data_IF_098956256191
#
_entry.id   IF_098956256191
#
_cell.length_a   1.000
_cell.length_b   1.000
_cell.length_c   1.000
_cell.angle_alpha   90.00
_cell.angle_beta   90.00
_cell.angle_gamma   90.00
#
_symmetry.space_group_name_H-M   'P 1'
#
loop_
_entity.id
_entity.type
_entity.pdbx_description
1 polymer ?
#
# COMPACT_ATOMS: atom_id res chain seq x y z
N UNK A 1 -31.57 -12.11 -39.78
CA UNK A 1 -30.60 -11.79 -39.37
C UNK A 1 -30.43 -10.50 -39.38
N UNK A 2 -29.52 -9.96 -37.97
CA UNK A 2 -30.04 -10.82 -36.33
C UNK A 2 -29.84 -9.86 -35.61
N UNK A 3 -31.10 -9.47 -34.86
CA UNK A 3 -30.49 -8.87 -33.76
C UNK A 3 -30.07 -9.04 -32.74
N UNK A 4 -29.06 -7.79 -32.11
CA UNK A 4 -28.12 -8.19 -31.21
C UNK A 4 -28.82 -7.54 -30.26
N UNK A 5 -28.50 -9.07 -29.45
CA UNK A 5 -29.05 -8.80 -28.05
C UNK A 5 -28.08 -8.32 -26.95
N UNK A 6 -28.26 -7.18 -26.84
CA UNK A 6 -27.76 -6.33 -25.82
C UNK A 6 -27.73 -7.28 -24.10
N UNK A 7 -26.99 -8.02 -24.12
CA UNK A 7 -26.76 -8.43 -22.36
C UNK A 7 -26.44 -7.38 -21.54
N UNK A 8 -27.41 -6.62 -20.91
CA UNK A 8 -27.20 -6.26 -19.82
C UNK A 8 -26.46 -7.09 -18.37
N UNK A 9 -25.31 -6.83 -17.84
CA UNK A 9 -24.64 -7.78 -16.67
C UNK A 9 -25.80 -6.79 -15.70
N UNK A 10 -26.14 -7.25 -15.21
CA UNK A 10 -26.94 -6.92 -14.07
C UNK A 10 -25.57 -7.37 -12.88
N UNK A 11 -25.07 -6.30 -12.37
CA UNK A 11 -24.13 -7.22 -10.84
C UNK A 11 -25.02 -7.32 -10.07
N UNK A 12 -25.80 -8.19 -9.26
CA UNK A 12 -26.43 -8.21 -8.26
C UNK A 12 -25.65 -8.17 -7.19
N UNK A 13 -25.58 -6.51 -6.83
CA UNK A 13 -24.66 -6.62 -5.18
C UNK A 13 -25.60 -6.83 -4.31
N UNK A 14 -25.42 -8.06 -3.62
CA UNK A 14 -25.56 -8.22 -2.14
C UNK A 14 -25.03 -7.44 -1.45
N UNK A 15 -25.88 -6.39 -1.04
CA UNK A 15 -25.25 -5.32 -0.55
C UNK A 15 -24.99 -5.99 1.14
N UNK A 16 -23.68 -6.34 0.99
CA UNK A 16 -22.95 -6.19 2.60
C UNK A 16 -22.73 -4.91 3.08
N UNK A 17 -24.18 -4.26 4.35
CA UNK A 17 -23.86 -3.34 4.49
C UNK A 17 -22.60 -2.27 4.62
N UNK A 18 -22.19 -1.71 4.20
CA UNK A 18 -20.71 -1.31 4.26
C UNK A 18 -20.67 0.02 5.06
N UNK A 19 -20.01 -0.31 6.26
CA UNK A 19 -19.89 1.07 6.96
C UNK A 19 -18.79 2.02 6.23
N UNK A 20 -19.00 3.01 6.22
CA UNK A 20 -18.06 4.21 5.68
C UNK A 20 -16.50 4.15 6.10
N UNK A 21 -15.96 3.56 6.20
CA UNK A 21 -14.19 4.18 6.29
C UNK A 21 -13.86 5.51 6.40
N UNK A 22 -13.86 6.22 7.41
CA UNK A 22 -12.47 7.22 7.32
C UNK A 22 -11.57 7.18 6.54
N UNK A 23 -11.39 8.20 4.95
CA UNK A 23 -10.27 7.89 4.25
C UNK A 23 -8.59 8.44 4.67
N UNK A 24 -9.32 8.55 6.29
CA UNK A 24 -7.45 8.72 6.89
C UNK A 24 -7.66 7.89 8.39
N UNK A 25 -6.34 7.86 9.09
CA UNK A 25 -5.74 7.61 10.47
C UNK A 25 -5.26 8.66 11.04
N UNK A 26 -5.55 8.40 12.37
CA UNK A 26 -3.73 9.14 13.32
C UNK A 26 -3.62 7.95 13.91
N UNK A 27 -3.08 7.35 13.21
CA UNK A 27 -2.56 5.97 13.83
C UNK A 27 -1.91 4.83 12.74
N UNK A 28 -0.54 4.71 13.10
CA UNK A 28 0.26 3.99 12.00
C UNK A 28 1.04 2.73 13.13
N UNK A 29 1.27 1.82 12.21
CA UNK A 29 2.06 0.07 13.03
C UNK A 29 3.93 0.48 11.83
N UNK A 30 4.71 0.55 12.72
CA UNK A 30 6.37 0.69 11.99
C UNK A 30 6.66 -0.81 12.83
N UNK A 31 7.78 -1.49 12.54
CA UNK A 31 8.72 -2.33 12.64
C UNK A 31 9.98 -1.87 12.40
N UNK A 32 10.40 -2.07 13.60
CA UNK A 32 11.87 -1.93 13.48
C UNK A 32 13.27 -2.09 12.29
N UNK A 33 13.55 -1.44 12.07
CA UNK A 33 14.59 -2.36 10.75
C UNK A 33 16.01 -3.32 11.47
N UNK A 34 15.95 -4.02 12.82
CA UNK A 34 16.57 -4.51 13.30
C UNK A 34 18.03 -5.44 12.51
N UNK A 35 17.37 -6.18 11.72
CA UNK A 35 18.11 -6.93 10.36
C UNK A 35 18.26 -5.97 9.06
N UNK A 36 17.39 -4.95 8.81
CA UNK A 36 17.43 -4.54 8.02
C UNK A 36 18.93 -4.74 7.00
N UNK A 37 18.68 -5.50 5.87
CA UNK A 37 20.08 -5.56 4.39
C UNK A 37 19.60 -5.27 3.04
N UNK A 38 20.05 -5.62 2.37
CA UNK A 38 20.05 -6.09 0.64
C UNK A 38 19.40 -7.70 1.08
N UNK A 39 18.45 -7.80 0.82
CA UNK A 39 17.53 -9.01 0.42
C UNK A 39 17.85 -9.87 -0.74
N UNK A 40 18.60 -10.79 -1.26
CA UNK A 40 19.04 -11.62 -2.30
C UNK A 40 17.59 -12.28 -2.97
N UNK A 41 16.69 -12.79 -1.93
CA UNK A 41 15.71 -13.61 -2.22
C UNK A 41 14.20 -12.49 -3.13
N UNK A 42 14.28 -11.45 -2.58
CA UNK A 42 13.44 -10.62 -2.90
C UNK A 42 14.02 -9.71 -4.24
N UNK A 43 15.25 -9.64 -4.73
CA UNK A 43 15.78 -8.68 -5.38
C UNK A 43 15.33 -9.12 -7.23
N UNK A 44 15.55 -10.48 -7.49
CA UNK A 44 14.99 -10.78 -9.10
C UNK A 44 13.48 -10.30 -9.07
N UNK A 45 12.67 -9.64 -7.90
CA UNK A 45 11.53 -9.19 -8.44
C UNK A 45 11.15 -7.83 -7.19
N UNK A 46 12.21 -7.41 -7.35
CA UNK A 46 12.11 -5.77 -6.96
C UNK A 46 13.14 -5.05 -7.47
N UNK A 47 12.91 -4.07 -8.46
CA UNK A 47 14.31 -3.69 -9.05
C UNK A 47 14.77 -2.30 -8.27
N UNK A 48 13.91 -2.15 -7.57
CA UNK A 48 14.55 -0.82 -6.79
C UNK A 48 15.48 -1.13 -5.55
N UNK A 49 15.66 -2.20 -5.70
CA UNK A 49 16.64 -3.55 -4.44
C UNK A 49 17.84 -3.12 -5.37
N UNK A 50 18.79 -2.43 -4.90
CA UNK A 50 20.21 -2.41 -5.42
C UNK A 50 21.08 -2.66 -4.86
N UNK A 51 21.93 -3.64 -4.71
CA UNK A 51 23.01 -3.89 -3.81
C UNK A 51 23.72 -2.90 -2.88
N UNK A 52 24.09 -2.71 -1.63
CA UNK A 52 24.66 -1.34 -1.53
C UNK A 52 25.72 -1.40 -1.52
N UNK A 53 26.95 -0.28 -1.67
CA UNK A 53 28.45 -0.15 -1.37
C UNK A 53 28.69 -0.53 -0.61
N UNK A 54 28.03 0.26 1.05
CA UNK A 54 28.41 0.08 2.13
C UNK A 54 28.07 -1.10 2.69
N UNK A 55 29.15 -1.58 3.81
CA UNK A 55 28.35 -3.10 4.54
C UNK A 55 27.46 -2.99 4.99
N UNK A 56 27.37 -4.23 5.53
CA UNK A 56 25.60 -4.45 5.88
C UNK A 56 25.05 -3.32 7.52
N UNK A 57 26.03 -3.26 8.05
CA UNK A 57 25.89 -2.77 9.24
C UNK A 57 26.20 -1.65 9.73
N UNK A 58 26.57 -0.44 8.71
CA UNK A 58 26.12 0.56 8.13
C UNK A 58 24.68 0.77 7.49
N UNK A 59 24.68 -0.19 6.91
CA UNK A 59 23.16 0.49 5.84
C UNK A 59 21.97 -0.09 7.30
N UNK A 60 22.43 -1.04 7.74
CA UNK A 60 21.46 -1.54 9.40
C UNK A 60 21.24 0.23 10.27
N UNK A 61 22.08 0.55 10.78
CA UNK A 61 22.33 1.76 11.47
C UNK A 61 21.98 2.62 10.70
N UNK A 62 22.21 3.03 9.53
CA UNK A 62 21.68 4.38 8.92
C UNK A 62 20.19 4.15 8.25
N UNK A 63 19.55 3.23 8.77
CA UNK A 63 17.98 2.48 8.50
C UNK A 63 17.75 2.82 9.90
N UNK A 64 18.36 2.30 10.90
CA UNK A 64 17.53 2.83 12.07
C UNK A 64 17.58 4.25 12.59
N UNK A 65 18.22 5.12 12.22
CA UNK A 65 18.79 6.45 12.48
C UNK A 65 17.27 6.61 11.54
N UNK A 66 17.06 6.45 10.27
CA UNK A 66 16.46 7.20 10.25
C UNK A 66 15.01 6.65 10.05
N UNK A 67 13.98 5.52 10.57
CA UNK A 67 13.37 4.88 11.23
C UNK A 67 13.29 5.52 12.45
N UNK A 68 14.07 5.79 13.35
CA UNK A 68 13.77 7.06 14.71
C UNK A 68 13.69 8.83 14.20
N UNK A 69 14.22 8.41 12.84
CA UNK A 69 13.70 10.15 12.67
C UNK A 69 12.28 10.19 12.18
N UNK A 70 11.71 8.85 11.60
CA UNK A 70 10.37 9.65 10.85
C UNK A 70 9.29 8.92 12.13
N UNK A 71 9.63 7.98 13.18
CA UNK A 71 9.09 8.39 13.83
C UNK A 71 8.82 9.74 15.10
N UNK A 72 10.01 10.52 14.98
CA UNK A 72 9.47 11.73 15.79
C UNK A 72 9.45 12.79 15.05
N UNK A 73 9.28 12.40 13.54
CA UNK A 73 8.62 13.55 12.40
C UNK A 73 7.17 13.54 13.11
N UNK A 74 6.27 11.66 12.65
CA UNK A 74 5.35 11.44 12.51
C UNK A 74 4.54 11.87 13.94
N UNK A 75 5.04 11.72 15.20
CA UNK A 75 4.74 11.80 16.27
C UNK A 75 4.70 13.42 16.85
N UNK A 76 5.64 14.62 16.46
CA UNK A 76 5.56 15.47 16.68
C UNK A 76 4.45 16.08 15.72
N UNK A 77 3.93 15.51 14.37
CA UNK A 77 2.76 16.24 13.89
C UNK A 77 1.42 15.37 14.27
N UNK A 78 1.48 14.80 15.61
CA UNK A 78 0.01 14.00 16.49
C UNK A 78 -0.20 13.02 15.62
N UNK A 79 0.37 12.06 15.07
CA UNK A 79 0.55 10.96 14.57
C UNK A 79 0.78 10.25 15.82
N UNK A 80 0.38 9.16 16.10
CA UNK A 80 0.72 7.60 16.81
C UNK A 80 1.34 6.78 15.70
N UNK A 81 2.34 6.30 16.32
CA UNK A 81 3.02 5.50 15.61
C UNK A 81 3.34 3.99 16.55
N UNK A 82 2.72 3.47 16.20
CA UNK A 82 3.19 1.62 16.86
C UNK A 82 3.94 0.61 16.82
N UNK A 83 5.08 1.17 17.64
CA UNK A 83 5.89 0.21 17.22
C UNK A 83 6.50 -1.08 17.33
N UNK A 84 6.55 -1.94 16.82
CA UNK A 84 6.96 -3.77 16.65
C UNK A 84 8.42 -3.65 16.84
N UNK A 85 9.18 -4.87 17.39
CA UNK A 85 10.03 -5.13 16.91
C UNK A 85 10.49 -6.36 16.14
N UNK A 86 11.27 -6.17 15.20
CA UNK A 86 11.58 -7.21 14.04
C UNK A 86 11.75 -8.58 15.02
N UNK A 87 11.28 -9.78 14.62
CA UNK A 87 11.00 -11.22 14.84
C UNK A 87 12.38 -11.57 15.44
N UNK A 88 12.14 -11.76 16.48
CA UNK A 88 13.73 -12.38 17.10
C UNK A 88 13.99 -13.68 17.19
N UNK A 89 15.29 -14.14 16.78
CA UNK A 89 16.17 -15.02 16.83
C UNK A 89 16.00 -15.65 15.41
N UNK A 90 15.37 -15.11 14.24
CA UNK A 90 15.38 -15.18 13.01
C UNK A 90 16.28 -13.86 12.16
N UNK A 91 16.26 -13.76 11.14
CA UNK A 91 16.93 -12.75 9.87
C UNK A 91 15.92 -12.66 8.69
N UNK A 92 15.23 -11.39 9.78
CA UNK A 92 13.98 -10.45 8.49
C UNK A 92 13.93 -9.29 7.80
N UNK A 93 15.15 -8.85 6.88
CA UNK A 93 15.65 -7.46 6.17
C UNK A 93 14.32 -7.13 6.14
N UNK A 94 13.43 -7.32 5.15
CA UNK A 94 12.36 -6.55 5.09
C UNK A 94 11.00 -6.85 5.72
N UNK A 95 11.65 -6.92 6.88
CA UNK A 95 10.37 -6.62 8.27
C UNK A 95 9.96 -5.53 8.61
N UNK A 96 10.77 -4.26 8.41
CA UNK A 96 10.41 -2.50 8.39
C UNK A 96 9.41 -2.79 7.08
N UNK A 97 9.03 -3.50 6.32
CA UNK A 97 7.65 -2.84 5.25
C UNK A 97 6.47 -3.69 5.69
N UNK A 98 5.80 -3.80 6.66
CA UNK A 98 4.70 -4.66 7.57
C UNK A 98 3.65 -4.38 6.80
N UNK A 99 3.26 -3.12 5.99
CA UNK A 99 2.08 -2.82 4.94
C UNK A 99 2.20 -4.17 3.96
N UNK A 100 2.92 -5.26 3.72
CA UNK A 100 3.12 -6.41 2.59
C UNK A 100 2.11 -7.61 3.45
N UNK A 101 1.82 -7.48 4.51
CA UNK A 101 1.62 -8.82 5.37
C UNK A 101 0.03 -8.72 5.86
N UNK A 102 -0.31 -7.70 6.21
CA UNK A 102 -1.33 -7.68 7.14
C UNK A 102 -2.37 -5.96 7.11
N UNK A 103 -3.32 -6.13 6.41
CA UNK A 103 -4.35 -5.30 7.19
C UNK A 103 -5.48 -5.27 7.87
N UNK A 104 -5.89 -3.86 8.36
CA UNK A 104 -6.86 -3.37 9.28
C UNK A 104 -7.85 -2.79 9.02
N UNK A 105 -9.31 -2.74 9.36
CA UNK A 105 -10.64 -2.19 9.38
C UNK A 105 -11.04 -1.54 10.84
N UNK A 106 -11.91 -0.64 10.48
CA UNK A 106 -12.70 -0.38 11.53
C UNK A 106 -13.72 -1.09 11.77
N UNK A 107 -14.13 -2.27 11.69
CA UNK A 107 -14.92 -3.47 12.31
C UNK A 107 -14.27 -4.25 13.02
N UNK A 108 -12.62 -3.98 13.24
CA UNK A 108 -11.92 -4.78 14.02
C UNK A 108 -11.10 -6.14 13.17
N UNK A 109 -11.61 -5.93 12.00
CA UNK A 109 -10.47 -7.21 11.07
C UNK A 109 -9.07 -7.15 10.90
N UNK A 110 -8.65 -7.92 11.07
CA UNK A 110 -7.07 -8.20 10.85
C UNK A 110 -6.97 -9.28 9.61
N UNK A 111 -6.70 -8.53 8.95
CA UNK A 111 -6.59 -9.48 7.23
C UNK A 111 -5.03 -10.01 7.48
N UNK A 112 -4.50 -11.65 7.16
CA UNK A 112 -3.00 -11.92 7.23
C UNK A 112 -2.93 -12.23 5.90
N UNK A 113 -1.93 -11.64 4.67
CA UNK A 113 -1.88 -11.75 3.08
C UNK A 113 -0.61 -13.00 3.10
N UNK A 114 -0.92 -13.73 2.13
CA UNK A 114 0.40 -14.50 1.63
C UNK A 114 1.13 -14.15 0.63
N UNK A 115 2.34 -13.92 0.78
CA UNK A 115 3.61 -13.54 0.41
C UNK A 115 4.68 -14.75 -0.38
N UNK A 116 4.97 -13.91 -1.65
CA UNK A 116 5.68 -14.74 -2.67
C UNK A 116 7.23 -15.35 -2.17
N UNK A 117 7.93 -14.53 -1.41
CA UNK A 117 8.97 -14.63 -1.10
C UNK A 117 9.31 -15.39 0.36
N UNK A 118 9.70 -16.67 0.27
CA UNK A 118 9.63 -17.90 1.56
C UNK A 118 10.09 -16.85 2.68
N UNK A 119 11.39 -15.91 2.99
CA UNK A 119 11.91 -15.44 3.91
C UNK A 119 11.07 -14.46 4.61
N UNK A 120 9.48 -13.91 3.78
CA UNK A 120 9.43 -12.67 3.95
C UNK A 120 8.21 -13.36 4.94
N UNK A 121 7.38 -14.20 4.92
CA UNK A 121 6.86 -15.12 5.50
C UNK A 121 6.82 -15.30 6.64
N UNK A 122 8.01 -15.41 7.36
CA UNK A 122 8.36 -15.55 8.54
C UNK A 122 8.72 -13.96 9.35
N UNK A 123 8.31 -12.94 8.94
CA UNK A 123 7.62 -11.52 9.02
C UNK A 123 6.62 -10.98 9.92
N UNK A 124 5.34 -12.51 9.80
CA UNK A 124 4.39 -11.69 10.18
C UNK A 124 4.49 -12.02 11.69
N UNK A 125 3.57 -11.13 12.54
CA UNK A 125 3.82 -10.73 13.83
C UNK A 125 2.33 -10.87 14.35
N UNK A 126 1.45 -11.80 13.58
CA UNK A 126 -0.03 -11.60 14.38
C UNK A 126 -0.41 -11.19 15.60
N UNK A 127 0.49 -12.25 16.74
CA UNK A 127 0.28 -12.01 17.59
C UNK A 127 0.67 -10.80 18.51
N UNK A 128 1.80 -10.40 18.32
CA UNK A 128 2.63 -9.38 18.55
C UNK A 128 1.50 -8.04 18.06
N UNK A 129 1.26 -8.34 16.82
CA UNK A 129 0.67 -6.71 16.58
C UNK A 129 -0.77 -7.01 17.09
N UNK A 130 -1.79 -7.87 17.65
CA UNK A 130 -2.76 -7.81 18.07
C UNK A 130 -2.72 -7.17 19.54
N UNK A 131 -1.61 -7.99 20.27
CA UNK A 131 -1.45 -7.39 21.85
C UNK A 131 -1.32 -5.95 21.58
N UNK A 132 -0.66 -5.22 20.91
CA UNK A 132 -0.03 -3.89 20.80
C UNK A 132 -1.43 -3.05 19.82
N UNK A 133 -2.48 -3.67 19.29
CA UNK A 133 -3.56 -2.84 18.65
C UNK A 133 -4.13 -2.71 20.15
N UNK A 134 -4.08 -4.16 20.66
CA UNK A 134 -5.66 -4.00 21.75
C UNK A 134 -4.88 -3.13 22.80
N UNK A 135 -3.20 -3.26 23.35
CA UNK A 135 -2.92 -2.06 24.39
C UNK A 135 -3.30 -0.50 23.64
N UNK A 136 -3.44 -0.43 22.84
CA UNK A 136 -3.79 1.32 22.12
C UNK A 136 -5.02 1.28 22.01
N UNK A 137 -6.12 0.12 22.50
CA UNK A 137 -7.38 0.36 22.37
C UNK A 137 -8.12 0.24 21.15
N UNK A 138 -7.42 -0.30 20.01
CA UNK A 138 -7.87 -0.95 19.00
C UNK A 138 -7.83 -2.62 18.99
N UNK A 139 -9.40 -3.09 18.82
CA UNK A 139 -9.87 -4.54 19.52
C UNK A 139 -9.76 -5.29 17.86
N UNK A 140 -8.79 -6.50 18.09
CA UNK A 140 -8.95 -7.19 16.75
C UNK A 140 -10.30 -8.45 17.20
N UNK A 141 -11.11 -8.19 16.30
CA UNK A 141 -12.24 -9.25 16.57
C UNK A 141 -12.20 -10.50 15.83
N UNK A 142 -11.82 -10.63 14.39
CA UNK A 142 -11.63 -10.99 13.17
C UNK A 142 -10.81 -11.17 12.83
N UNK A 143 -9.98 -12.21 12.23
CA UNK A 143 -8.77 -13.00 11.45
C UNK A 143 -9.55 -13.14 10.51
N UNK A 144 -8.79 -12.65 9.44
CA UNK A 144 -9.12 -13.68 7.82
C UNK A 144 -7.38 -13.53 7.17
N UNK A 145 -7.83 -14.75 7.47
CA UNK A 145 -6.25 -15.70 6.71
C UNK A 145 -6.03 -15.88 5.64
N UNK A 146 -5.70 -15.20 4.17
CA UNK A 146 -5.35 -15.50 2.92
C UNK A 146 -3.68 -16.11 2.73
N UNK A 147 -3.05 -16.72 4.01
CA UNK A 147 -1.75 -17.46 3.64
C UNK A 147 -2.08 -18.62 3.06
N UNK A 148 -3.37 -19.08 2.96
CA UNK A 148 -3.31 -20.73 2.19
C UNK A 148 -3.23 -20.93 0.49
N UNK A 149 -3.45 -19.21 -0.21
CA UNK A 149 -2.97 -19.53 -1.43
C UNK A 149 -1.71 -19.58 -1.52
N UNK A 150 -0.91 -19.52 -0.66
CA UNK A 150 0.59 -20.09 -0.56
C UNK A 150 0.82 -20.95 -1.21
N UNK A 151 -0.30 -22.12 -1.00
CA UNK A 151 0.10 -23.58 -1.15
C UNK A 151 -0.37 -24.08 -2.99
N UNK A 152 -1.12 -22.48 -3.28
CA UNK A 152 -1.36 -22.79 -5.03
C UNK A 152 -0.63 -21.77 -5.41
N UNK A 153 1.13 -21.39 -5.08
CA UNK A 153 1.36 -20.69 -5.51
C UNK A 153 1.19 -19.13 -5.94
N UNK A 154 0.06 -18.63 -5.35
CA UNK A 154 -0.68 -17.35 -5.62
C UNK A 154 -0.55 -16.82 -4.56
N UNK A 155 -0.56 -15.54 -4.64
CA UNK A 155 0.40 -13.90 -3.59
C UNK A 155 -0.84 -12.92 -3.62
N UNK A 156 -0.34 -12.02 -2.71
CA UNK A 156 -1.42 -10.69 -2.61
C UNK A 156 -0.57 -10.00 -1.57
N UNK A 157 0.68 -9.16 -1.30
CA UNK A 157 1.14 -8.87 -0.77
C UNK A 157 1.06 -7.17 -0.39
N UNK A 158 -0.58 -7.31 0.53
CA UNK A 158 -1.16 -6.43 1.32
C UNK A 158 -1.12 -4.99 0.59
N UNK A 159 -1.33 -3.98 1.47
CA UNK A 159 -1.42 -3.07 1.12
C UNK A 159 0.14 -2.27 -0.34
N UNK A 160 0.96 -3.20 -0.10
CA UNK A 160 2.04 -2.57 -0.86
C UNK A 160 1.46 -3.28 -2.56
N UNK A 161 0.77 -4.57 -2.49
CA UNK A 161 0.34 -4.70 -3.78
C UNK A 161 -1.58 -4.03 -4.00
N UNK A 162 -1.78 -3.23 -3.61
CA UNK A 162 -3.19 -2.82 -3.06
C UNK A 162 -2.73 -0.99 -2.71
N UNK A 163 -4.13 -0.95 -3.26
CA UNK A 163 -4.15 0.86 -2.58
C UNK A 163 -5.83 1.02 -2.60
N UNK A 164 -5.85 0.91 -1.41
CA UNK A 164 -7.29 0.88 -1.05
C UNK A 164 -7.76 2.58 -0.82
N UNK A 165 -9.05 2.57 -1.63
CA UNK A 165 -9.68 4.13 -1.47
C UNK A 165 -10.84 3.64 -0.72
N UNK A 166 -10.88 3.92 0.90
CA UNK A 166 -11.37 3.47 1.75
C UNK A 166 -12.73 4.01 2.03
N UNK A 167 -12.69 4.81 2.13
CA UNK A 167 -14.31 5.86 1.62
C UNK A 167 -15.34 5.48 0.69
N UNK A 168 -14.55 5.46 -0.87
CA UNK A 168 -15.15 4.73 -1.59
C UNK A 168 -15.51 3.69 -2.16
N UNK A 169 -14.79 2.65 -1.61
CA UNK A 169 -14.75 1.10 -1.46
C UNK A 169 -14.26 0.67 -2.54
N UNK A 170 -13.41 1.22 -3.07
CA UNK A 170 -12.46 0.62 -3.92
C UNK A 170 -11.36 -0.12 -3.61
N UNK A 171 -10.72 -0.75 -4.06
CA UNK A 171 -9.62 -1.23 -3.92
C UNK A 171 -8.52 -1.30 -5.91
N UNK A 172 -7.44 -1.15 -5.93
CA UNK A 172 -6.66 -0.64 -6.86
C UNK A 172 -5.75 -2.10 -6.88
N UNK A 173 -5.15 -2.70 -7.48
CA UNK A 173 -4.54 -3.83 -7.65
C UNK A 173 -3.35 -3.95 -9.03
N UNK A 174 -2.07 -4.15 -9.31
CA UNK A 174 -1.71 -4.11 -10.40
C UNK A 174 -1.09 -5.61 -10.32
N UNK A 175 -1.90 -6.27 -11.49
CA UNK A 175 -0.96 -8.21 -11.95
C UNK A 175 0.27 -8.33 -11.73
N UNK A 176 0.77 -8.89 -10.96
CA UNK A 176 2.31 -8.99 -11.09
C UNK A 176 2.75 -10.58 -9.96
N UNK A 177 3.78 -11.07 -10.18
CA UNK A 177 3.98 -12.01 -9.67
C UNK A 177 4.03 -12.06 -8.11
N UNK A 178 3.71 -11.11 -7.50
CA UNK A 178 3.20 -11.04 -6.18
C UNK A 178 1.70 -10.14 -5.67
N UNK A 179 1.02 -10.26 -7.12
CA UNK A 179 -1.07 -10.14 -6.89
C UNK A 179 -0.72 -10.74 -8.17
N UNK A 180 -2.10 -11.72 -7.63
CA UNK A 180 -2.76 -12.68 -8.13
C UNK A 180 -4.06 -12.35 -7.72
N UNK A 181 -4.77 -11.99 -9.57
CA UNK A 181 -6.34 -11.99 -9.64
C UNK A 181 -7.55 -12.48 -8.40
N UNK A 182 -6.92 -14.00 -8.26
CA UNK A 182 -8.34 -14.62 -7.17
C UNK A 182 -8.01 -14.26 -6.43
N UNK A 183 -6.88 -14.24 -5.88
CA UNK A 183 -6.65 -13.95 -3.95
C UNK A 183 -6.72 -12.09 -4.40
N UNK A 184 -6.54 -11.60 -4.93
CA UNK A 184 -7.13 -9.98 -5.21
C UNK A 184 -8.81 -9.85 -4.81
N UNK A 185 -9.48 -10.47 -5.84
CA UNK A 185 -10.98 -10.68 -5.89
C UNK A 185 -11.71 -11.03 -4.30
N UNK A 186 -10.75 -12.62 -3.84
CA UNK A 186 -11.39 -12.81 -2.65
C UNK A 186 -11.17 -12.03 -1.60
N UNK A 187 -9.98 -11.17 -1.41
CA UNK A 187 -10.17 -10.13 -0.96
C UNK A 187 -10.96 -9.05 -0.69
N UNK A 188 -11.87 -8.68 -2.12
CA UNK A 188 -12.66 -7.66 -2.09
C UNK A 188 -13.72 -7.62 -1.97
N UNK A 189 -14.20 -9.40 -2.53
CA UNK A 189 -15.60 -9.57 -1.87
C UNK A 189 -15.44 -10.20 -0.28
N UNK A 190 -14.89 -9.92 0.42
CA UNK A 190 -14.64 -10.33 1.98
C UNK A 190 -14.72 -8.89 2.87
N UNK A 191 -13.92 -7.74 2.03
CA UNK A 191 -13.57 -6.92 2.77
C UNK A 191 -14.81 -5.79 1.95
N UNK A 192 -15.71 -6.16 1.38
CA UNK A 192 -16.78 -4.83 0.68
C UNK A 192 -15.71 -4.11 -0.41
N UNK A 193 -14.47 -4.36 -1.14
CA UNK A 193 -14.50 -2.99 -2.19
C UNK A 193 -14.92 -3.89 -3.36
N UNK A 194 -15.02 -2.96 -4.38
CA UNK A 194 -15.09 -3.30 -6.00
C UNK A 194 -13.26 -3.05 -6.12
N UNK A 195 -13.04 -4.42 -7.02
CA UNK A 195 -11.89 -4.46 -7.13
C UNK A 195 -11.45 -3.98 -8.41
N UNK A 196 -10.42 -3.47 -8.94
CA UNK A 196 -10.26 -2.80 -10.04
C UNK A 196 -8.59 -3.26 -9.86
N UNK A 197 -8.36 -4.19 -10.54
CA UNK A 197 -7.25 -5.26 -11.65
C UNK A 197 -6.69 -4.39 -13.01
N UNK A 198 -5.68 -4.28 -13.37
CA UNK A 198 -5.03 -3.75 -14.22
C UNK A 198 -3.54 -3.92 -13.93
N UNK A 199 -2.61 -3.75 -15.74
CA UNK A 199 -1.40 -4.11 -15.86
C UNK A 199 -0.51 -3.06 -15.82
N UNK A 200 0.62 -2.86 -15.44
CA UNK A 200 1.59 -1.94 -15.56
C UNK A 200 2.83 -2.06 -15.16
N UNK A 201 3.25 -1.22 -16.32
CA UNK A 201 5.01 -1.92 -16.64
C UNK A 201 5.91 -0.05 -16.30
N UNK A 202 6.96 -0.16 -15.98
CA UNK A 202 7.85 0.47 -15.61
C UNK A 202 8.81 1.44 -17.16
N UNK A 203 9.77 1.96 -17.22
CA UNK A 203 10.41 2.79 -18.02
C UNK A 203 10.96 1.68 -18.91
N UNK A 204 11.19 0.32 -18.89
CA UNK A 204 12.01 -0.62 -19.55
C UNK A 204 11.31 -1.49 -20.09
N UNK A 205 9.72 -1.25 -19.78
CA UNK A 205 8.70 -2.62 -20.34
C UNK A 205 8.66 -3.59 -19.51
N UNK A 206 9.00 -3.56 -17.77
CA UNK A 206 9.09 -4.67 -16.78
C UNK A 206 7.91 -4.59 -16.04
N UNK A 207 7.60 -5.25 -15.89
CA UNK A 207 6.12 -5.11 -15.14
C UNK A 207 6.44 -4.39 -13.15
N UNK A 208 5.42 -3.06 -12.68
CA UNK A 208 5.11 -2.87 -12.05
C UNK A 208 5.05 -3.99 -10.81
N UNK A 209 5.84 -4.16 -10.02
CA UNK A 209 5.35 -5.42 -8.33
C UNK A 209 4.53 -5.07 -7.65
N UNK A 210 4.31 -3.84 -7.15
CA UNK A 210 3.42 -2.82 -6.01
C UNK A 210 2.58 -1.97 -6.45
N UNK A 211 1.43 -1.57 -6.34
CA UNK A 211 0.78 -0.63 -6.84
C UNK A 211 0.85 0.60 -6.03
N UNK A 212 0.97 0.37 -5.19
CA UNK A 212 1.59 1.93 -4.23
C UNK A 212 2.92 2.36 -4.29
N UNK A 213 3.86 1.37 -6.05
CA UNK A 213 4.60 2.79 -6.47
C UNK A 213 4.16 3.17 -7.15
N UNK A 214 3.23 3.83 -7.64
CA UNK A 214 2.52 4.57 -8.89
C UNK A 214 1.27 5.22 -8.55
N UNK A 215 0.77 4.58 -7.49
CA UNK A 215 -0.17 5.05 -6.93
C UNK A 215 -0.69 5.59 -5.39
N UNK A 216 -1.15 6.89 -5.43
CA UNK A 216 -2.19 6.92 -3.75
C UNK A 216 -3.25 7.91 -4.15
N UNK A 217 -3.79 7.26 -2.93
CA UNK A 217 -5.26 7.95 -2.52
C UNK A 217 -5.05 8.41 -1.21
N UNK A 218 -5.56 10.09 -1.44
CA UNK A 218 -5.85 10.70 -0.21
C UNK A 218 -7.25 11.18 -0.49
N UNK A 219 -7.88 11.96 0.41
CA UNK A 219 -8.67 12.88 1.27
C UNK A 219 -9.14 13.82 0.08
N UNK A 220 -9.87 13.43 -1.10
CA UNK A 220 -9.91 14.42 -1.99
C UNK A 220 -9.19 14.79 -3.35
N UNK A 221 -7.71 13.51 -3.74
CA UNK A 221 -6.96 13.37 -4.37
C UNK A 221 -6.66 11.98 -4.61
N UNK A 222 -6.01 11.74 -5.97
CA UNK A 222 -5.22 10.67 -6.23
C UNK A 222 -4.47 11.29 -7.12
N UNK A 223 -2.83 10.34 -6.88
CA UNK A 223 -1.67 10.51 -7.35
C UNK A 223 -1.75 9.21 -8.25
N UNK A 224 -1.42 9.78 -9.20
CA UNK A 224 -1.27 8.51 -10.00
C UNK A 224 -0.28 8.61 -12.02
N UNK A 225 0.30 7.21 -12.09
CA UNK A 225 1.11 7.46 -13.05
C UNK A 225 0.39 6.47 -14.18
N UNK A 226 -0.25 7.47 -15.03
CA UNK A 226 -1.10 6.88 -15.78
C UNK A 226 -0.08 6.29 -17.17
N UNK A 227 0.89 6.90 -17.33
CA UNK A 227 2.21 6.70 -18.19
C UNK A 227 2.55 4.78 -18.46
N UNK A 228 2.12 4.64 -16.97
CA UNK A 228 2.45 3.09 -16.68
C UNK A 228 1.50 2.02 -17.16
N UNK A 229 0.51 2.22 -17.15
CA UNK A 229 -0.78 1.41 -17.60
C UNK A 229 -0.73 1.62 -19.32
N UNK A 230 -0.04 0.30 -19.72
CA UNK A 230 0.24 0.88 -21.17
C UNK A 230 -0.82 0.04 -22.16
N UNK A 231 -1.66 -0.20 -21.47
CA UNK A 231 -3.36 -1.25 -22.43
C UNK A 231 -4.02 0.55 -22.09
N UNK A 232 -4.34 0.68 -23.09
CA UNK A 232 -5.70 2.02 -23.38
C UNK A 232 -6.96 1.64 -22.24
N UNK A 233 -7.51 0.86 -22.63
CA UNK A 233 -8.65 0.49 -21.83
C UNK A 233 -8.78 0.28 -19.88
N UNK A 234 -7.72 -0.42 -19.80
CA UNK A 234 -7.49 -0.35 -18.40
C UNK A 234 -6.98 1.04 -17.92
N UNK A 235 -6.08 1.71 -18.73
CA UNK A 235 -5.81 3.08 -18.43
C UNK A 235 -7.08 3.81 -18.35
N UNK A 236 -7.91 3.93 -18.87
CA UNK A 236 -9.05 4.67 -19.22
C UNK A 236 -10.23 4.11 -17.94
N UNK A 237 -10.52 2.99 -17.85
CA UNK A 237 -10.92 2.63 -16.37
C UNK A 237 -10.58 3.00 -15.43
N UNK A 238 -9.19 3.19 -15.11
CA UNK A 238 -8.41 3.38 -14.46
C UNK A 238 -8.83 4.95 -13.77
N UNK A 239 -8.88 5.65 -14.81
CA UNK A 239 -8.69 6.96 -15.19
C UNK A 239 -10.21 7.57 -14.46
N UNK A 240 -11.19 6.64 -15.13
CA UNK A 240 -12.66 6.83 -14.86
C UNK A 240 -12.86 6.66 -13.63
N UNK A 241 -12.47 5.51 -12.83
CA UNK A 241 -13.21 5.24 -11.54
C UNK A 241 -12.34 6.56 -10.40
N UNK A 242 -10.67 6.87 -10.83
CA UNK A 242 -10.27 7.82 -10.05
C UNK A 242 -10.72 9.02 -10.19
N UNK A 243 -11.73 9.62 -10.97
CA UNK A 243 -11.96 10.57 -11.09
C UNK A 243 -13.33 10.26 -10.54
N UNK A 244 -13.79 9.77 -10.21
CA UNK A 244 -15.30 9.62 -10.41
C UNK A 244 -15.31 9.65 -8.35
N UNK A 245 -14.02 8.53 -7.69
CA UNK A 245 -13.50 9.05 -6.35
C UNK A 245 -13.17 10.66 -6.12
N UNK A 246 -11.98 11.19 -6.79
CA UNK A 246 -11.75 12.31 -6.16
C UNK A 246 -11.74 12.98 -7.48
N UNK A 247 -11.69 14.43 -7.34
CA UNK A 247 -11.99 15.72 -7.97
C UNK A 247 -10.41 15.87 -8.80
N UNK A 248 -9.96 15.70 -8.04
CA UNK A 248 -8.12 16.05 -8.33
C UNK A 248 -7.14 14.77 -8.23
N UNK A 249 -6.72 14.82 -9.66
CA UNK A 249 -5.49 13.93 -10.33
C UNK A 249 -4.21 14.65 -10.37
N UNK A 250 -3.54 14.06 -9.51
CA UNK A 250 -2.05 14.96 -9.57
C UNK A 250 -1.16 13.51 -10.55
N UNK A 251 -1.21 13.71 -11.80
CA UNK A 251 -0.40 12.91 -12.51
C UNK A 251 1.02 12.59 -12.01
N UNK A 252 2.02 11.77 -12.16
CA UNK A 252 3.08 11.33 -12.16
C UNK A 252 4.13 10.56 -12.99
N UNK A 253 5.19 11.38 -13.56
CA UNK A 253 6.03 10.37 -14.56
C UNK A 253 6.60 9.01 -13.70
N UNK A 254 6.96 8.33 -14.92
CA UNK A 254 7.88 6.91 -14.36
C UNK A 254 9.11 7.55 -13.72
N UNK A 255 9.86 8.24 -14.24
CA UNK A 255 11.08 9.09 -13.25
C UNK A 255 10.22 9.44 -11.84
N UNK A 256 9.31 10.24 -11.57
CA UNK A 256 8.56 10.33 -10.33
C UNK A 256 8.37 9.03 -9.66
N UNK A 257 7.87 8.26 -10.40
CA UNK A 257 7.97 6.90 -9.48
C UNK A 257 9.05 6.17 -9.40
N UNK A 258 10.35 5.94 -10.09
CA UNK A 258 11.77 6.00 -9.86
C UNK A 258 12.06 6.90 -8.62
N UNK A 259 11.47 7.51 -8.07
CA UNK A 259 11.53 8.45 -6.77
C UNK A 259 11.02 8.19 -5.98
N UNK A 260 9.89 6.88 -5.75
CA UNK A 260 8.68 6.62 -4.82
C UNK A 260 7.60 8.34 -4.87
N UNK A 261 7.07 8.75 -5.62
CA UNK A 261 6.52 9.92 -5.72
C UNK A 261 5.01 9.41 -5.44
N UNK A 262 4.90 8.04 -6.12
CA UNK A 262 3.57 6.81 -5.64
C UNK A 262 3.05 6.40 -3.97
N UNK A 263 4.53 6.84 -3.50
CA UNK A 263 4.94 5.90 -2.18
C UNK A 263 4.17 6.63 -1.67
N UNK A 264 3.04 7.75 -1.28
CA UNK A 264 2.54 8.17 0.46
C UNK A 264 1.63 8.22 0.53
N UNK A 265 1.15 8.42 1.97
CA UNK A 265 0.27 8.64 2.96
C UNK A 265 -0.40 10.13 3.02
N UNK A 266 -1.93 9.81 2.95
CA UNK A 266 -2.23 10.82 3.88
C UNK A 266 -2.99 10.19 4.74
N UNK A 267 -2.54 10.65 6.05
CA UNK A 267 -2.77 10.86 7.77
C UNK A 267 -3.90 12.26 8.16
N UNK A 268 -4.60 12.24 9.36
CA UNK A 268 -4.85 13.41 10.01
C UNK A 268 -4.14 13.02 11.43
N UNK A 269 -3.29 14.17 11.96
CA UNK A 269 -3.32 14.06 13.61
C UNK A 269 -3.90 13.49 14.28
N UNK A 270 -4.37 13.50 15.68
CA UNK A 270 -5.23 13.33 16.72
C UNK A 270 -6.16 14.80 16.79
N UNK A 271 -5.72 16.04 16.39
CA UNK A 271 -6.79 16.85 16.14
C UNK A 271 -7.46 17.32 15.03
N UNK A 272 -7.28 16.14 14.09
CA UNK A 272 -7.95 16.09 12.69
C UNK A 272 -7.21 16.83 12.07
N UNK A 273 -5.73 17.73 11.81
CA UNK A 273 -5.48 18.03 10.81
C UNK A 273 -4.66 17.18 9.58
N UNK A 274 -5.52 17.19 8.46
CA UNK A 274 -5.04 16.27 7.35
C UNK A 274 -3.13 16.58 7.34
N UNK A 275 -2.97 15.49 7.32
CA UNK A 275 -1.43 15.23 6.51
C UNK A 275 -0.61 14.58 5.56
N UNK A 276 0.37 14.96 4.65
CA UNK A 276 0.51 14.31 3.29
C UNK A 276 2.11 13.83 3.49
N UNK A 277 2.26 12.79 4.27
CA UNK A 277 3.62 12.10 4.50
C UNK A 277 4.50 11.46 3.07
N UNK A 278 5.45 12.05 3.37
CA UNK A 278 6.61 11.31 1.84
C UNK A 278 7.93 10.95 2.33
N UNK A 279 8.82 10.66 1.77
CA UNK A 279 10.29 11.02 1.45
C UNK A 279 10.44 12.06 1.38
N UNK A 280 11.72 12.74 1.68
CA UNK A 280 12.31 13.71 0.99
C UNK A 280 12.93 13.48 -0.31
N UNK A 281 13.32 12.62 -0.85
CA UNK A 281 13.52 12.00 -2.40
C UNK A 281 12.19 12.53 -2.97
N UNK A 282 11.46 12.02 -2.50
CA UNK A 282 9.89 12.24 -3.35
C UNK A 282 9.19 13.52 -3.11
N UNK A 283 9.48 14.70 -2.66
CA UNK A 283 9.51 15.53 -2.14
C UNK A 283 9.57 16.57 -3.32
N UNK A 284 11.23 16.43 -3.09
CA UNK A 284 12.04 16.99 -4.28
C UNK A 284 11.51 16.75 -5.50
N UNK A 285 11.34 15.32 -5.87
CA UNK A 285 11.05 14.72 -7.15
C UNK A 285 9.30 15.39 -7.54
N UNK A 286 8.26 15.83 -7.06
CA UNK A 286 7.22 16.52 -6.95
C UNK A 286 8.04 17.78 -7.63
N UNK A 287 7.03 18.50 -9.04
CA UNK A 287 7.07 19.82 -9.32
C UNK A 287 6.32 20.55 -8.33
N UNK A 288 6.83 22.29 -8.94
CA UNK A 288 5.79 23.10 -7.57
C UNK A 288 4.59 22.82 -7.65
N UNK A 289 3.80 22.94 -8.81
CA UNK A 289 2.74 22.78 -9.02
C UNK A 289 2.24 21.50 -8.60
N UNK A 290 2.55 20.33 -8.49
CA UNK A 290 2.16 18.83 -8.01
C UNK A 290 2.48 19.45 -6.21
N UNK A 291 3.51 19.72 -6.01
CA UNK A 291 3.70 20.25 -3.85
C UNK A 291 2.55 21.22 -4.03
N UNK A 292 2.26 22.32 -4.81
CA UNK A 292 1.08 23.29 -4.76
C UNK A 292 -0.81 22.85 -4.58
N UNK A 293 -0.31 21.63 -5.26
CA UNK A 293 -1.97 21.10 -5.31
C UNK A 293 -2.00 19.84 -4.04
N UNK A 294 -0.62 19.40 -3.49
CA UNK A 294 -0.73 18.13 -2.74
C UNK A 294 -1.35 19.52 -1.50
N UNK A 295 -0.72 20.72 -1.08
CA UNK A 295 -0.48 21.30 0.45
C UNK A 295 -2.12 21.96 0.24
N UNK A 296 -2.92 21.61 -1.01
CA UNK A 296 -4.58 22.17 -0.64
C UNK A 296 -5.65 20.94 0.26
N UNK A 297 -4.87 19.69 0.45
CA UNK A 297 -5.37 18.69 1.20
C UNK A 297 -5.14 18.48 2.47
N UNK A 298 -3.72 18.99 2.72
CA UNK A 298 -2.86 18.61 4.23
C UNK A 298 -1.29 19.41 4.14
N UNK A 299 -0.96 19.69 5.31
CA UNK A 299 0.07 20.10 5.31
C UNK A 299 1.54 18.66 4.43
N UNK A 300 2.01 19.24 4.03
CA UNK A 300 3.37 17.96 3.67
C UNK A 300 4.48 17.68 4.96
N UNK A 301 4.50 16.30 5.06
CA UNK A 301 5.50 16.33 6.53
C UNK A 301 6.26 15.15 6.03
#
# INVERSE_FOLDING_TARGET
MGAETKRKVYVETGEKERVSMPPTTSTVVMVRPDYFRYNPQTAPSNKFQVPPVAPPEIVRQEALREFGGMVNTLEANGIEVLSLDSPKGVVTPDAVFPNNWFYTDNMGRLVVFPMRTPNRRIERQVDALGTTLAESGFEVNQVLDLTHYEKHDQFLEGTGSMVLSRQHGVAFAIGSPRTDEEAFHDFCDECGYMPVFFHAKDREGSEIYHTNVIMAIGDGFTVLCEESIRDQTERKNVLDIAYQMNPVLIPISLEQVGQFCGNLLNLRSKEGASKIVMSQTSLEAFTGEQRTELMKHGDIV
#
